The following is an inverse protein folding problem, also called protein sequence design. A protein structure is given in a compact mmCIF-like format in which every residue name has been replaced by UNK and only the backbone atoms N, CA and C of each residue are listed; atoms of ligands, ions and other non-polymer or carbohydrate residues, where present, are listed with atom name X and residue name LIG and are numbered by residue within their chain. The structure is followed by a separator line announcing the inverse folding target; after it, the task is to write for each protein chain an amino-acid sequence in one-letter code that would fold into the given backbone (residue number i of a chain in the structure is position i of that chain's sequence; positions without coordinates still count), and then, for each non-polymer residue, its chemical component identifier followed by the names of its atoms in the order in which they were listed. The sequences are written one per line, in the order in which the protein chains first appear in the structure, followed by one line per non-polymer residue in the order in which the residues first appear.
data_IF_786030767452
#
_entry.id   IF_786030767452
#
_cell.length_a   1.000
_cell.length_b   1.000
_cell.length_c   1.000
_cell.angle_alpha   90.00
_cell.angle_beta   90.00
_cell.angle_gamma   90.00
#
_symmetry.space_group_name_H-M   'P 1'
#
loop_
_entity.id
_entity.type
_entity.pdbx_description
1 polymer ?
#
# COMPACT_ATOMS: atom_id res chain seq x y z
N UNK A 1 -51.21 -4.70 35.16
CA UNK A 1 -51.74 -3.78 33.86
C UNK A 1 -50.38 -2.91 33.91
N UNK A 2 -49.45 -2.72 34.33
CA UNK A 2 -47.97 -1.98 34.26
C UNK A 2 -46.60 -2.33 33.57
N UNK A 3 -46.21 -3.28 33.61
CA UNK A 3 -44.83 -4.33 33.44
C UNK A 3 -44.82 -4.18 31.53
N UNK A 4 -45.86 -4.25 30.79
CA UNK A 4 -46.05 -4.36 29.32
C UNK A 4 -45.64 -3.06 28.53
N UNK A 5 -45.73 -2.28 28.74
CA UNK A 5 -45.48 -0.64 28.74
C UNK A 5 -44.31 -0.34 28.53
N UNK A 6 -43.02 -1.13 29.43
CA UNK A 6 -41.90 -0.97 29.12
C UNK A 6 -41.04 -1.47 28.38
N UNK A 7 -41.15 -2.94 27.84
CA UNK A 7 -41.14 -3.25 26.94
C UNK A 7 -40.77 -2.54 25.22
N UNK A 8 -42.01 -1.71 25.29
CA UNK A 8 -42.30 -1.27 23.92
C UNK A 8 -41.61 0.58 24.10
N UNK A 9 -40.89 0.38 25.09
CA UNK A 9 -39.98 1.16 24.81
C UNK A 9 -38.81 1.27 24.46
N UNK A 10 -37.89 0.59 24.72
CA UNK A 10 -36.79 -0.27 24.13
C UNK A 10 -36.51 -0.19 22.89
N UNK A 11 -37.21 -0.48 21.75
CA UNK A 11 -37.27 -0.33 20.13
C UNK A 11 -37.17 0.50 19.53
N UNK A 12 -37.30 1.45 20.19
CA UNK A 12 -37.87 3.33 19.67
C UNK A 12 -36.27 3.96 19.45
N UNK A 13 -35.11 3.49 19.85
CA UNK A 13 -33.87 4.55 19.67
C UNK A 13 -32.81 4.14 18.54
N UNK A 14 -33.18 3.18 17.41
CA UNK A 14 -32.29 2.34 16.64
C UNK A 14 -32.59 3.26 14.84
N UNK A 15 -33.00 4.38 15.29
CA UNK A 15 -33.60 5.37 13.99
C UNK A 15 -32.50 6.52 13.81
N UNK A 16 -31.77 6.89 14.59
CA UNK A 16 -31.11 8.03 14.18
C UNK A 16 -30.36 7.84 13.09
N UNK A 17 -30.81 8.32 12.02
CA UNK A 17 -30.77 8.34 10.90
C UNK A 17 -29.56 9.18 10.53
N UNK A 18 -28.14 8.94 10.21
CA UNK A 18 -26.93 8.87 9.78
C UNK A 18 -27.17 10.33 8.72
N UNK A 19 -26.66 11.71 9.28
CA UNK A 19 -27.06 12.94 8.37
C UNK A 19 -26.36 12.36 7.32
N UNK A 20 -26.47 12.95 5.79
CA UNK A 20 -25.80 13.02 4.71
C UNK A 20 -24.94 13.80 5.26
N UNK A 21 -24.04 13.77 5.65
CA UNK A 21 -22.36 14.48 5.63
C UNK A 21 -21.61 14.08 3.99
N UNK A 22 -22.54 15.15 3.57
CA UNK A 22 -22.19 15.00 1.78
C UNK A 22 -21.07 16.19 2.54
N UNK A 23 -19.74 15.98 3.04
CA UNK A 23 -18.50 16.94 2.92
C UNK A 23 -17.43 15.63 3.22
N UNK A 24 -16.93 14.79 2.71
CA UNK A 24 -15.50 14.55 2.32
C UNK A 24 -15.39 13.85 0.93
N UNK A 25 -16.09 14.41 0.09
CA UNK A 25 -15.80 14.76 -1.42
C UNK A 25 -14.88 15.37 -1.56
N UNK A 26 -13.40 15.28 -1.55
CA UNK A 26 -12.55 16.48 -2.11
C UNK A 26 -12.83 16.57 -3.11
N UNK A 27 -13.64 17.40 -3.58
CA UNK A 27 -13.60 18.33 -4.72
C UNK A 27 -11.98 18.33 -5.38
N UNK A 28 -10.91 17.46 -6.26
CA UNK A 28 -9.78 17.77 -6.15
C UNK A 28 -10.51 18.87 -7.09
N UNK A 29 -10.20 20.14 -6.74
CA UNK A 29 -10.69 21.57 -7.70
C UNK A 29 -10.06 21.07 -8.91
N UNK A 30 -10.93 21.33 -9.92
CA UNK A 30 -11.04 20.78 -11.21
C UNK A 30 -9.98 22.21 -12.46
N UNK A 31 -8.63 22.66 -11.46
CA UNK A 31 -7.81 23.42 -12.46
C UNK A 31 -7.78 23.26 -13.91
N UNK A 32 -8.72 24.00 -14.98
CA UNK A 32 -9.07 23.75 -16.11
C UNK A 32 -7.50 22.92 -17.04
N UNK A 33 -7.99 22.65 -17.93
CA UNK A 33 -7.21 21.88 -19.07
C UNK A 33 -5.93 22.61 -19.40
N UNK A 34 -4.93 22.11 -18.80
CA UNK A 34 -3.50 22.90 -19.50
C UNK A 34 -2.68 21.66 -19.64
N UNK A 35 -2.25 21.20 -21.10
CA UNK A 35 -0.92 19.86 -21.04
C UNK A 35 -0.17 19.48 -20.04
N UNK A 36 -0.49 20.13 -18.99
CA UNK A 36 0.56 20.46 -17.67
C UNK A 36 0.08 19.41 -16.81
N UNK A 37 -1.15 19.28 -16.87
CA UNK A 37 -2.13 18.71 -15.77
C UNK A 37 -2.81 16.77 -16.12
N UNK A 38 -2.17 17.04 -17.59
CA UNK A 38 -2.16 15.64 -17.95
C UNK A 38 -1.51 14.59 -17.34
N UNK A 39 0.45 15.62 -18.14
CA UNK A 39 1.17 14.25 -17.25
C UNK A 39 1.55 14.28 -16.09
N UNK A 40 1.82 13.03 -14.84
CA UNK A 40 2.11 12.52 -14.22
C UNK A 40 4.08 13.15 -14.00
N UNK A 41 4.34 14.12 -13.33
CA UNK A 41 5.59 13.81 -12.85
C UNK A 41 6.20 14.32 -12.02
N UNK A 42 7.57 13.83 -10.82
CA UNK A 42 8.04 13.96 -9.94
C UNK A 42 7.42 14.40 -8.76
N UNK A 43 7.19 15.77 -8.86
CA UNK A 43 6.47 16.72 -8.02
C UNK A 43 4.53 16.42 -7.88
N UNK A 44 4.59 15.98 -8.54
CA UNK A 44 2.97 14.77 -8.55
C UNK A 44 3.06 13.94 -7.94
N UNK A 45 4.10 12.89 -8.06
CA UNK A 45 4.36 11.73 -6.78
C UNK A 45 4.60 12.07 -5.71
N UNK A 46 6.08 13.44 -5.46
CA UNK A 46 6.02 13.55 -4.11
C UNK A 46 4.85 14.32 -3.71
N UNK A 47 3.92 14.67 -3.86
CA UNK A 47 2.74 15.22 -3.16
C UNK A 47 1.93 14.28 -2.38
N UNK A 48 2.32 12.63 -3.09
CA UNK A 48 1.47 12.18 -2.51
C UNK A 48 1.67 11.92 -0.96
N UNK A 49 0.69 12.12 -0.18
CA UNK A 49 1.01 11.70 1.55
C UNK A 49 0.58 10.49 1.66
N UNK A 50 1.92 9.60 2.41
CA UNK A 50 1.68 8.65 2.68
C UNK A 50 2.41 8.58 4.07
N UNK A 51 2.58 7.20 5.11
CA UNK A 51 3.39 6.70 5.81
C UNK A 51 4.57 5.94 5.36
N UNK A 52 5.16 6.67 5.16
CA UNK A 52 7.52 5.66 4.51
C UNK A 52 7.70 5.07 5.69
N UNK A 53 7.47 4.02 6.20
CA UNK A 53 7.85 3.11 7.28
C UNK A 53 9.29 3.15 5.87
N UNK A 54 10.80 3.48 6.60
CA UNK A 54 12.05 2.62 6.05
C UNK A 54 11.76 1.15 7.06
N UNK A 55 13.17 0.50 6.30
CA UNK A 55 13.78 -0.83 6.97
C UNK A 55 14.60 0.15 8.23
N UNK A 56 14.72 -0.67 9.71
CA UNK A 56 15.71 -0.60 10.37
C UNK A 56 16.86 -0.87 10.11
N UNK A 57 17.92 -1.02 10.63
CA UNK A 57 19.69 -1.04 10.53
C UNK A 57 19.40 -2.92 10.16
N UNK A 58 18.47 -3.51 11.41
CA UNK A 58 18.64 -5.00 12.14
C UNK A 58 17.88 -5.20 10.81
N UNK A 59 16.78 -4.86 9.99
CA UNK A 59 15.57 -5.28 9.10
C UNK A 59 16.53 -5.00 7.55
N UNK A 60 17.36 -4.16 7.44
CA UNK A 60 18.32 -3.66 6.12
C UNK A 60 19.24 -4.74 6.02
N UNK A 61 19.96 -5.67 7.19
CA UNK A 61 21.03 -6.57 7.12
C UNK A 61 19.98 -8.12 7.00
N UNK A 62 19.02 -8.10 7.07
CA UNK A 62 18.10 -9.05 7.62
C UNK A 62 17.60 -9.60 6.15
N UNK A 63 17.17 -8.88 5.07
CA UNK A 63 16.32 -8.65 4.05
C UNK A 63 17.67 -8.83 2.96
N UNK A 64 19.37 -8.64 3.22
CA UNK A 64 20.04 -8.67 2.13
C UNK A 64 20.22 -9.56 1.08
N UNK A 65 19.87 -11.32 1.83
CA UNK A 65 19.88 -12.01 0.68
C UNK A 65 18.37 -12.18 -0.61
N UNK A 66 17.35 -11.23 -0.35
CA UNK A 66 16.84 -11.02 -0.70
C UNK A 66 16.48 -9.94 -1.71
N UNK A 67 17.55 -10.36 -2.79
CA UNK A 67 17.63 -9.76 -3.87
C UNK A 67 16.38 -8.87 -4.68
N UNK A 68 15.50 -9.25 -5.00
CA UNK A 68 13.91 -9.10 -5.64
C UNK A 68 13.64 -8.05 -4.31
N UNK A 69 13.86 -7.89 -3.38
CA UNK A 69 12.99 -7.34 -2.20
C UNK A 69 13.83 -5.70 -2.47
N UNK A 70 15.17 -5.74 -2.74
CA UNK A 70 16.09 -4.70 -3.31
C UNK A 70 16.12 -4.02 -4.44
N UNK A 71 15.45 -5.09 -6.16
CA UNK A 71 15.33 -4.62 -6.96
C UNK A 71 14.01 -3.90 -6.56
N UNK A 72 12.62 -4.51 -6.28
CA UNK A 72 11.63 -3.96 -6.24
C UNK A 72 11.81 -2.29 -5.42
N UNK A 73 12.72 -1.97 -4.20
CA UNK A 73 12.96 -0.97 -3.46
C UNK A 73 13.67 0.01 -4.49
N UNK A 74 14.21 -0.53 -5.66
CA UNK A 74 15.06 0.58 -6.55
C UNK A 74 14.06 1.05 -7.82
N UNK A 75 13.31 0.34 -7.80
CA UNK A 75 12.31 1.01 -8.95
C UNK A 75 11.48 1.78 -8.44
N UNK A 76 11.17 1.50 -7.54
CA UNK A 76 10.02 2.28 -6.47
C UNK A 76 10.79 2.99 -6.23
N UNK A 77 12.47 4.11 -6.11
CA UNK A 77 12.94 5.01 -6.32
C UNK A 77 12.96 5.31 -7.44
N UNK A 78 13.23 4.95 -8.81
CA UNK A 78 12.91 5.52 -10.11
C UNK A 78 10.91 5.72 -10.18
N UNK A 79 10.29 5.12 -9.40
CA UNK A 79 8.85 5.45 -9.84
C UNK A 79 9.00 6.75 -8.87
N UNK A 80 9.25 6.42 -7.79
CA UNK A 80 9.13 8.20 -6.78
C UNK A 80 9.79 9.92 -7.78
N UNK A 81 10.54 9.26 -8.74
CA UNK A 81 11.48 10.23 -9.94
C UNK A 81 10.51 10.42 -11.42
N UNK A 82 9.11 9.62 -11.35
CA UNK A 82 8.53 9.81 -12.28
C UNK A 82 9.20 8.65 -13.34
N UNK A 83 9.59 7.88 -13.18
CA UNK A 83 9.88 7.04 -14.21
C UNK A 83 9.10 5.35 -14.13
N UNK A 84 8.67 5.23 -14.90
CA UNK A 84 7.74 4.39 -14.98
C UNK A 84 7.80 2.95 -16.08
N UNK A 85 9.37 3.14 -16.58
CA UNK A 85 9.68 1.90 -17.59
C UNK A 85 9.71 0.57 -16.58
N UNK A 86 9.50 0.45 -15.39
CA UNK A 86 9.44 -0.96 -15.19
C UNK A 86 7.82 -1.18 -14.56
N UNK A 87 7.36 -0.81 -14.14
CA UNK A 87 6.12 -0.74 -13.77
C UNK A 87 4.89 -0.35 -15.01
N UNK A 88 5.19 -0.18 -16.28
CA UNK A 88 4.50 -0.19 -17.30
C UNK A 88 5.03 -0.71 -18.63
N UNK A 89 5.92 -1.60 -18.16
CA UNK A 89 6.95 -3.03 -18.80
C UNK A 89 5.90 -4.15 -19.36
N UNK A 90 6.36 -5.40 -19.73
CA UNK A 90 5.70 -6.41 -20.40
C UNK A 90 5.07 -7.09 -18.85
N UNK A 91 4.25 -7.17 -19.14
CA UNK A 91 3.13 -8.09 -18.06
C UNK A 91 3.76 -9.20 -17.68
N UNK A 92 4.51 -10.17 -18.13
CA UNK A 92 5.18 -11.30 -18.52
C UNK A 92 6.23 -11.21 -16.88
N UNK A 93 7.40 -10.78 -17.95
CA UNK A 93 8.42 -10.02 -17.10
C UNK A 93 8.09 -9.41 -15.77
N UNK A 94 6.52 -9.00 -15.20
CA UNK A 94 6.26 -8.38 -14.38
C UNK A 94 5.77 -9.60 -12.97
N UNK A 95 5.10 -10.05 -13.83
CA UNK A 95 4.97 -11.66 -13.41
C UNK A 95 6.27 -12.63 -12.77
N UNK A 96 7.23 -12.48 -13.62
CA UNK A 96 8.11 -13.32 -13.44
C UNK A 96 8.78 -12.67 -12.58
N UNK A 97 9.08 -11.37 -12.18
CA UNK A 97 9.36 -10.67 -11.00
C UNK A 97 9.17 -10.66 -9.62
N UNK A 98 7.49 -10.75 -9.56
CA UNK A 98 6.91 -10.95 -8.27
C UNK A 98 6.71 -12.04 -7.88
N UNK A 99 7.31 -13.39 -8.72
CA UNK A 99 6.89 -14.91 -8.22
C UNK A 99 8.68 -15.16 -7.78
N UNK A 100 9.69 -14.41 -8.56
CA UNK A 100 10.86 -14.62 -8.00
C UNK A 100 10.92 -13.38 -6.75
N UNK A 101 10.37 -12.63 -6.53
CA UNK A 101 10.18 -11.90 -5.04
C UNK A 101 9.70 -12.64 -4.20
N UNK A 102 8.83 -13.38 -4.57
CA UNK A 102 8.19 -14.45 -3.40
C UNK A 102 8.78 -15.83 -3.07
N UNK A 103 9.45 -15.80 -4.34
CA UNK A 103 10.09 -17.08 -3.39
C UNK A 103 11.49 -17.00 -3.28
N UNK A 104 12.38 -15.82 -3.40
CA UNK A 104 13.61 -15.68 -2.59
C UNK A 104 13.41 -14.90 -1.41
N UNK A 105 12.41 -15.22 -1.15
CA UNK A 105 11.66 -14.37 0.17
C UNK A 105 12.65 -15.43 1.29
N UNK A 106 13.50 -14.56 2.21
CA UNK A 106 14.14 -15.76 3.93
C UNK A 106 12.87 -16.24 4.77
N UNK A 107 13.43 -17.69 4.54
CA UNK A 107 12.56 -18.23 5.52
C UNK A 107 12.11 -17.92 6.60
N UNK A 108 13.04 -16.84 7.28
CA UNK A 108 12.58 -16.12 8.47
C UNK A 108 11.84 -14.91 8.82
N UNK A 109 11.03 -14.70 7.46
CA UNK A 109 9.86 -13.77 6.74
C UNK A 109 8.95 -14.40 6.47
N UNK A 110 8.81 -15.47 6.29
CA UNK A 110 7.76 -16.65 5.63
C UNK A 110 6.51 -17.26 6.69
N UNK A 111 6.44 -15.29 7.78
CA UNK A 111 5.09 -15.58 8.64
C UNK A 111 3.72 -15.03 7.66
N UNK A 112 3.34 -15.35 8.67
CA UNK A 112 1.57 -15.24 7.85
C UNK A 112 1.49 -13.20 7.53
N UNK A 113 2.07 -12.86 8.71
CA UNK A 113 2.16 -11.06 8.64
C UNK A 113 2.80 -10.73 7.15
N UNK A 114 3.75 -10.97 7.10
CA UNK A 114 4.90 -10.79 6.44
C UNK A 114 4.16 -11.06 4.37
N UNK A 115 3.80 -12.77 4.80
CA UNK A 115 3.55 -13.05 3.37
C UNK A 115 2.00 -12.68 2.93
N UNK A 116 1.24 -12.16 3.82
CA UNK A 116 0.11 -11.49 3.54
C UNK A 116 -0.23 -10.10 3.06
N UNK A 117 1.37 -9.35 3.31
CA UNK A 117 1.62 -7.86 3.24
C UNK A 117 2.77 -8.33 1.57
N UNK A 118 3.36 -9.20 1.59
CA UNK A 118 3.96 -9.51 -0.37
C UNK A 118 2.84 -9.48 -0.95
N UNK A 119 1.65 -10.07 -0.36
CA UNK A 119 0.35 -10.96 -1.58
C UNK A 119 -0.14 -9.15 -2.13
N UNK A 120 -0.27 -8.59 -0.99
CA UNK A 120 -0.86 -6.62 -0.81
C UNK A 120 0.27 -6.32 -2.06
N UNK A 121 1.57 -6.51 -2.03
CA UNK A 121 2.44 -6.06 -2.92
C UNK A 121 2.12 -6.19 -4.68
N UNK A 122 2.60 -7.58 -4.69
CA UNK A 122 2.01 -7.94 -5.74
C UNK A 122 0.11 -7.63 -6.43
N UNK A 123 -0.61 -8.05 -5.76
CA UNK A 123 -1.77 -7.05 -5.90
C UNK A 123 -1.36 -5.74 -6.68
N UNK A 124 -1.00 -4.83 -5.82
CA UNK A 124 -0.70 -3.73 -6.05
C UNK A 124 0.20 -3.06 -7.79
N UNK A 125 1.00 -4.04 -7.20
CA UNK A 125 2.04 -4.29 -8.83
C UNK A 125 1.00 -4.55 -10.05
N UNK A 126 0.64 -5.39 -9.80
CA UNK A 126 -0.32 -5.79 -11.64
C UNK A 126 -1.17 -4.73 -11.11
N UNK A 127 -2.07 -4.06 -10.47
CA UNK A 127 -2.93 -2.65 -10.68
C UNK A 127 -2.56 -1.52 -10.96
N UNK A 128 -1.29 -1.48 -10.51
CA UNK A 128 -0.05 -0.36 -10.75
C UNK A 128 0.09 -0.58 -12.66
N UNK A 129 0.64 -1.86 -13.14
CA UNK A 129 1.28 -2.11 -14.50
C UNK A 129 -0.14 -1.98 -15.08
N UNK A 130 -1.59 -2.28 -14.96
CA UNK A 130 -2.92 -2.06 -16.24
C UNK A 130 -2.99 -0.95 -16.07
N UNK A 131 -2.49 0.03 -14.78
CA UNK A 131 -3.43 1.46 -14.92
C UNK A 131 -2.42 2.03 -15.40
N UNK A 132 -0.97 1.95 -15.99
CA UNK A 132 -0.22 2.97 -16.27
C UNK A 132 -0.02 2.37 -17.77
N UNK A 133 -0.17 1.00 -18.64
CA UNK A 133 -0.41 0.39 -19.63
C UNK A 133 -1.40 0.82 -20.55
N UNK A 134 -2.78 1.35 -19.52
CA UNK A 134 -4.10 1.27 -20.56
C UNK A 134 -4.25 2.85 -20.62
N UNK A 135 -4.48 3.31 -21.81
CA UNK A 135 -4.49 4.91 -22.03
C UNK A 135 -5.63 5.38 -21.89
N UNK A 136 -6.96 4.55 -21.69
CA UNK A 136 -8.42 4.78 -21.08
C UNK A 136 -8.47 5.33 -19.71
N UNK A 137 -7.09 4.96 -18.76
CA UNK A 137 -7.58 5.06 -17.27
C UNK A 137 -7.39 6.50 -16.79
N UNK A 138 -8.42 7.37 -15.89
CA UNK A 138 -8.12 8.32 -15.11
C UNK A 138 -6.35 8.58 -14.86
N UNK A 139 -6.13 10.05 -14.84
CA UNK A 139 -5.27 10.56 -14.19
C UNK A 139 -4.68 10.02 -13.01
N UNK A 140 -6.23 10.54 -12.13
CA UNK A 140 -6.33 10.57 -10.71
C UNK A 140 -6.24 8.52 -10.04
N UNK A 141 -6.44 7.95 -10.85
CA UNK A 141 -6.45 5.99 -10.92
C UNK A 141 -5.00 5.83 -11.21
N UNK A 142 -4.18 6.38 -12.02
CA UNK A 142 -3.20 5.98 -12.14
C UNK A 142 -2.38 6.80 -10.95
N UNK A 143 -2.51 8.15 -10.37
CA UNK A 143 -1.70 8.39 -9.39
C UNK A 143 -2.46 7.63 -7.93
N UNK A 144 -3.25 7.19 -7.53
CA UNK A 144 -3.73 6.30 -6.83
C UNK A 144 -2.96 4.83 -6.29
N UNK A 145 -2.90 4.10 -7.94
CA UNK A 145 -2.42 3.09 -7.84
C UNK A 145 -1.01 3.21 -7.50
N UNK A 146 0.06 4.37 -8.02
CA UNK A 146 0.86 4.70 -7.44
C UNK A 146 1.33 4.71 -6.04
N UNK A 147 0.20 5.57 -5.49
CA UNK A 147 0.23 5.65 -3.85
C UNK A 147 0.09 4.35 -2.94
N UNK A 148 -0.56 3.68 -3.70
CA UNK A 148 -0.97 2.25 -2.84
C UNK A 148 0.60 1.40 -2.82
N UNK A 149 0.66 1.24 -4.00
CA UNK A 149 1.83 0.58 -3.99
C UNK A 149 3.11 1.13 -3.27
N UNK A 150 2.93 2.09 -2.69
CA UNK A 150 4.15 2.78 -2.00
C UNK A 150 3.41 2.57 -0.52
N UNK A 151 2.29 2.70 -0.08
CA UNK A 151 1.94 2.14 0.92
C UNK A 151 1.78 0.64 1.51
N UNK A 152 1.96 -0.07 0.29
CA UNK A 152 1.82 -1.41 0.82
C UNK A 152 3.23 -1.67 0.47
N UNK A 153 4.46 -1.36 0.08
CA UNK A 153 5.82 -1.55 0.61
C UNK A 153 6.53 -1.08 1.68
N UNK A 154 6.00 -0.07 2.20
CA UNK A 154 5.96 0.52 3.34
C UNK A 154 5.63 -0.15 4.24
N UNK A 155 4.24 -0.87 4.07
CA UNK A 155 3.74 -1.88 5.37
C UNK A 155 4.45 -2.52 5.27
N UNK A 156 4.98 -3.75 4.02
CA UNK A 156 5.52 -4.92 4.09
C UNK A 156 7.28 -4.35 4.87
N UNK A 157 7.67 -3.37 4.48
CA UNK A 157 8.89 -2.56 5.80
C UNK A 157 8.80 -2.54 7.06
N UNK A 158 7.42 -2.31 7.80
CA UNK A 158 7.29 -2.61 8.96
C UNK A 158 6.91 -3.55 9.72
N UNK A 159 6.06 -4.38 9.26
CA UNK A 159 5.68 -5.79 8.80
C UNK A 159 7.09 -6.35 9.49
N UNK A 160 8.49 -6.25 8.74
CA UNK A 160 9.50 -6.79 8.47
C UNK A 160 10.67 -6.39 10.10
N UNK A 161 10.22 -4.86 10.03
CA UNK A 161 10.77 -4.48 11.60
C UNK A 161 9.91 -5.29 12.85
N UNK A 162 9.05 -5.01 13.03
CA UNK A 162 7.99 -5.40 13.61
C UNK A 162 8.42 -7.03 13.97
N UNK A 163 8.52 -7.66 13.08
CA UNK A 163 8.99 -9.17 13.31
C UNK A 163 10.45 -9.12 13.74
N UNK A 164 11.24 -8.48 13.52
CA UNK A 164 12.59 -8.55 14.17
C UNK A 164 12.76 -7.78 15.40
N UNK A 165 12.03 -6.88 15.96
CA UNK A 165 12.05 -6.43 17.35
C UNK A 165 11.23 -7.65 17.80
N UNK A 166 10.34 -8.32 17.64
CA UNK A 166 9.67 -9.20 18.78
C UNK A 166 10.33 -10.39 18.76
N UNK A 167 10.97 -11.19 17.53
CA UNK A 167 12.29 -11.81 17.72
C UNK A 167 13.74 -11.93 18.66
N UNK A 168 13.98 -9.92 18.83
CA UNK A 168 14.55 -9.82 19.97
C UNK A 168 14.33 -9.60 20.95
N UNK A 169 13.08 -9.52 21.45
CA UNK A 169 12.15 -9.35 23.15
C UNK A 169 12.15 -10.81 23.46
N UNK A 170 11.66 -11.28 22.36
CA UNK A 170 11.41 -13.02 22.61
C UNK A 170 12.37 -13.63 23.61
N UNK A 171 13.93 -13.38 23.40
CA UNK A 171 14.99 -13.61 23.40
C UNK A 171 15.48 -13.21 24.73
N UNK A 172 14.96 -12.34 25.34
CA UNK A 172 15.55 -11.58 26.67
C UNK A 172 14.36 -12.14 27.61
N UNK A 173 15.27 -13.10 28.92
CA UNK A 173 14.69 -13.87 29.85
C UNK A 173 14.47 -12.67 30.97
N UNK A 174 13.34 -12.88 31.80
CA UNK A 174 13.49 -12.35 33.06
C UNK A 174 14.34 -12.13 34.35
N UNK A 175 14.89 -11.66 34.52
CA UNK A 175 16.32 -11.56 35.73
C UNK A 175 15.24 -12.77 37.14
#
# INVERSE_FOLDING_TARGET
MKIKFVLLFLCGVLVISCGEDTNSTQELETTEDTEQNRKITAKTIESLNYKDYALSSESESAVVTWERYHELATQIGYLKKADFSFFNGDIELLKKFIEEFKTQMPDQFRVNPIVSRSAIVETELLKLNENLTLDNIKRSDKLLSIKMLFVSFSNLNYQINEKLESDFYDKIQPE
#
